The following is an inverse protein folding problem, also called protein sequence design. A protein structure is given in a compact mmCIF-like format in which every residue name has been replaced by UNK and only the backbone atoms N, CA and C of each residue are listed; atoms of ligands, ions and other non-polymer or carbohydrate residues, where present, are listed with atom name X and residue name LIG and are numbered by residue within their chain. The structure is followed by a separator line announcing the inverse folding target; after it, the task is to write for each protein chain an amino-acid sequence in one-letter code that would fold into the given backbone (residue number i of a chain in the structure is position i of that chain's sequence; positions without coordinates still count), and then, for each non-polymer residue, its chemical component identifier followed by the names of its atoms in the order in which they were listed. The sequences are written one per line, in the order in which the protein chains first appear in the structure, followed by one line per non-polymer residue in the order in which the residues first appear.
data_IF_315141770414
#
_entry.id   IF_315141770414
#
_cell.length_a   1.000
_cell.length_b   1.000
_cell.length_c   1.000
_cell.angle_alpha   90.00
_cell.angle_beta   90.00
_cell.angle_gamma   90.00
#
_symmetry.space_group_name_H-M   'P 1'
#
loop_
_entity.id
_entity.type
_entity.pdbx_description
1 polymer ?
#
# COMPACT_ATOMS: atom_id res chain seq x y z
N UNK A 1 6.27 7.68 10.87
CA UNK A 1 6.91 7.43 10.15
C UNK A 1 6.02 6.75 8.74
N UNK A 2 6.55 7.15 7.87
CA UNK A 2 5.68 6.54 6.47
C UNK A 2 6.88 5.27 5.54
N UNK A 3 6.71 4.27 5.70
CA UNK A 3 7.34 3.32 4.62
C UNK A 3 6.44 3.08 3.35
N UNK A 4 7.52 3.29 2.53
CA UNK A 4 7.00 2.58 1.56
C UNK A 4 7.62 0.86 1.09
N UNK A 5 6.62 0.36 0.75
CA UNK A 5 6.33 -0.86 0.16
C UNK A 5 6.06 -1.39 -1.12
N UNK A 6 6.81 -0.83 -2.01
CA UNK A 6 6.66 -1.92 -3.21
C UNK A 6 6.57 -3.06 -3.51
N UNK A 7 6.04 -3.73 -4.34
CA UNK A 7 5.60 -5.06 -5.14
C UNK A 7 7.27 -5.91 -4.19
N UNK A 8 7.50 -7.02 -3.78
CA UNK A 8 8.52 -7.90 -3.09
C UNK A 8 9.18 -8.18 -4.12
N UNK A 9 9.76 -7.24 -4.74
CA UNK A 9 11.23 -7.64 -5.52
C UNK A 9 11.86 -8.81 -5.75
N UNK A 10 12.03 -9.76 -6.42
CA UNK A 10 13.17 -10.69 -6.27
C UNK A 10 14.62 -10.15 -6.10
N UNK A 11 15.21 -9.76 -5.30
CA UNK A 11 16.56 -9.32 -5.13
C UNK A 11 17.49 -9.78 -6.43
N UNK A 12 18.08 -8.65 -7.56
CA UNK A 12 19.69 -9.07 -8.38
C UNK A 12 20.47 -9.22 -6.98
N UNK A 13 20.94 -10.49 -7.57
CA UNK A 13 22.03 -11.21 -6.95
C UNK A 13 23.52 -10.37 -6.59
N UNK A 14 23.41 -9.73 -5.03
CA UNK A 14 24.35 -9.51 -4.27
C UNK A 14 24.61 -10.35 -3.22
N UNK A 15 25.86 -11.07 -2.91
CA UNK A 15 26.35 -12.10 -2.05
C UNK A 15 26.14 -11.52 -0.63
N UNK A 16 24.98 -12.05 0.35
CA UNK A 16 25.20 -12.35 1.75
C UNK A 16 24.54 -13.57 2.48
N UNK A 17 25.35 -14.78 2.30
CA UNK A 17 24.44 -15.65 3.18
C UNK A 17 23.73 -16.26 3.98
N UNK A 18 23.75 -14.77 4.88
CA UNK A 18 22.71 -15.33 6.02
C UNK A 18 21.76 -14.22 6.06
N UNK A 19 21.45 -13.17 5.26
CA UNK A 19 20.56 -12.62 5.12
C UNK A 19 19.48 -12.66 4.34
N UNK A 20 19.12 -13.83 3.75
CA UNK A 20 17.79 -14.12 3.02
C UNK A 20 16.90 -15.12 3.80
N UNK A 21 17.54 -15.51 4.53
CA UNK A 21 16.15 -16.28 5.62
C UNK A 21 15.16 -15.50 6.28
N UNK A 22 16.34 -13.66 6.80
CA UNK A 22 15.66 -13.21 7.37
C UNK A 22 14.89 -12.10 6.63
N UNK A 23 15.01 -11.86 5.03
CA UNK A 23 14.59 -11.12 4.26
C UNK A 23 13.27 -12.13 3.87
N UNK A 24 13.21 -13.23 3.76
CA UNK A 24 11.97 -13.57 3.39
C UNK A 24 10.44 -13.82 4.49
N UNK A 25 11.34 -13.96 6.14
CA UNK A 25 10.59 -13.68 7.06
C UNK A 25 10.00 -12.35 7.17
N UNK A 26 10.78 -11.26 6.84
CA UNK A 26 10.24 -9.48 7.14
C UNK A 26 9.22 -9.55 5.84
N UNK A 27 9.29 -10.54 4.79
CA UNK A 27 8.48 -10.09 3.54
C UNK A 27 6.90 -10.60 4.24
N UNK A 28 6.90 -11.82 4.96
CA UNK A 28 6.13 -12.43 5.49
C UNK A 28 5.03 -12.00 6.39
N UNK A 29 6.02 -11.42 6.70
CA UNK A 29 5.16 -10.21 8.63
C UNK A 29 4.49 -9.16 7.67
N UNK A 30 5.63 -8.80 6.43
CA UNK A 30 4.88 -7.76 5.56
C UNK A 30 3.60 -7.70 5.01
N UNK A 31 4.08 -9.23 4.58
CA UNK A 31 2.21 -9.75 3.83
C UNK A 31 1.15 -9.71 4.72
N UNK A 32 1.42 -10.26 6.30
CA UNK A 32 0.24 -10.72 7.25
C UNK A 32 -0.39 -9.17 7.52
N UNK A 33 0.41 -8.30 7.70
CA UNK A 33 0.47 -6.68 7.87
C UNK A 33 -0.34 -6.14 6.67
N UNK A 34 -0.23 -6.51 5.46
CA UNK A 34 -0.96 -5.85 4.27
C UNK A 34 -2.31 -6.39 4.49
N UNK A 35 -2.61 -8.16 5.02
CA UNK A 35 -3.51 -8.37 4.89
C UNK A 35 -4.66 -8.16 5.70
N UNK A 36 -4.33 -8.02 7.00
CA UNK A 36 -4.88 -7.43 7.84
C UNK A 36 -5.42 -6.07 8.06
N UNK A 37 -4.42 -5.00 7.37
CA UNK A 37 -5.21 -3.83 6.61
C UNK A 37 -5.89 -3.56 5.78
N UNK A 38 -6.13 -4.57 4.87
CA UNK A 38 -6.67 -4.79 3.45
C UNK A 38 -8.21 -4.79 4.06
N UNK A 39 -8.19 -6.26 4.77
CA UNK A 39 -9.62 -6.90 5.20
C UNK A 39 -10.02 -5.29 6.26
N UNK A 40 -9.58 -5.06 6.83
CA UNK A 40 -9.76 -3.61 8.05
C UNK A 40 -10.66 -2.29 7.32
N UNK A 41 -9.63 -2.01 5.54
CA UNK A 41 -10.10 -1.44 5.20
C UNK A 41 -11.48 -1.63 4.22
N UNK A 42 -11.39 -2.94 4.14
CA UNK A 42 -12.33 -3.54 3.35
C UNK A 42 -13.94 -3.59 4.10
N UNK A 43 -13.73 -3.97 5.64
CA UNK A 43 -14.81 -3.85 6.12
C UNK A 43 -15.25 -2.34 6.43
N UNK A 44 -13.86 -1.13 6.79
CA UNK A 44 -14.43 0.06 6.60
C UNK A 44 -15.36 0.87 5.04
N UNK A 45 -15.28 0.34 4.47
CA UNK A 45 -15.70 0.59 2.81
C UNK A 45 -16.69 -0.35 2.45
N UNK A 46 -17.57 -1.53 3.42
CA UNK A 46 -18.80 -2.02 3.05
C UNK A 46 -18.26 -3.33 1.95
N UNK A 47 -17.13 -3.08 1.32
CA UNK A 47 -16.90 -4.25 0.22
C UNK A 47 -17.19 -5.65 0.71
N UNK A 48 -17.28 -6.80 -0.49
CA UNK A 48 -17.67 -8.22 -0.16
C UNK A 48 -16.60 -8.49 -0.17
N UNK A 49 -15.31 -8.06 -0.78
CA UNK A 49 -14.07 -8.89 -0.57
C UNK A 49 -12.75 -7.70 -0.76
N UNK A 50 -11.67 -7.85 -0.02
CA UNK A 50 -10.68 -6.92 0.25
C UNK A 50 -9.88 -6.72 -0.78
N UNK A 51 -9.58 -5.64 -1.66
CA UNK A 51 -9.09 -5.45 -2.64
C UNK A 51 -7.44 -4.94 -2.50
N UNK A 52 -7.18 -5.06 -1.20
CA UNK A 52 -5.33 -5.34 -1.48
C UNK A 52 -5.14 -6.44 -0.68
N UNK A 53 -4.29 -7.26 -1.03
CA UNK A 53 -3.86 -8.82 -0.30
C UNK A 53 -2.40 -8.24 -0.98
N UNK A 54 -1.72 -9.11 0.37
CA UNK A 54 -0.17 -9.60 -0.23
C UNK A 54 0.00 -10.19 -1.18
N UNK A 55 -1.17 -11.32 -1.76
CA UNK A 55 -0.38 -11.97 -3.05
C UNK A 55 -1.28 -10.90 -4.34
N UNK A 56 -2.27 -9.93 -4.21
CA UNK A 56 -2.80 -9.12 -5.06
C UNK A 56 -1.75 -7.97 -5.53
N UNK A 57 -0.78 -7.85 -4.13
CA UNK A 57 0.25 -6.76 -4.39
C UNK A 57 2.00 -7.04 -5.15
N UNK A 58 1.93 -8.40 -4.69
CA UNK A 58 3.36 -9.32 -5.46
C UNK A 58 3.67 -9.00 -6.71
N UNK A 59 2.48 -8.84 -7.85
CA UNK A 59 2.41 -9.01 -8.73
C UNK A 59 1.75 -7.83 -9.70
N UNK A 60 1.64 -6.82 -9.28
CA UNK A 60 1.21 -5.51 -9.05
C UNK A 60 1.42 -4.30 -10.13
N UNK A 61 2.33 -4.53 -9.64
CA UNK A 61 3.10 -2.90 -9.71
C UNK A 61 3.07 -1.68 -8.94
N UNK A 62 1.97 -2.52 -8.24
CA UNK A 62 1.04 -1.29 -6.95
C UNK A 62 2.44 -0.97 -6.09
N UNK A 63 2.46 0.26 -5.61
CA UNK A 63 2.70 0.69 -4.21
C UNK A 63 1.98 0.89 -3.51
N UNK A 64 2.73 -0.08 -2.06
CA UNK A 64 1.94 0.59 -0.45
C UNK A 64 2.49 1.68 0.22
N UNK A 65 2.06 2.64 0.65
CA UNK A 65 2.79 3.42 1.61
C UNK A 65 1.82 3.12 3.09
N UNK A 66 2.86 2.77 4.00
CA UNK A 66 2.03 2.00 5.25
C UNK A 66 2.81 3.66 6.59
N UNK A 67 1.76 3.74 7.21
CA UNK A 67 2.02 4.59 8.02
C UNK A 67 2.57 4.00 9.54
N UNK A 68 3.44 3.93 9.98
CA UNK A 68 4.03 3.46 11.15
C UNK A 68 4.50 4.58 12.10
N UNK A 69 3.79 4.00 13.41
CA UNK A 69 4.00 5.13 14.79
C UNK A 69 5.10 3.91 15.60
N UNK A 70 6.28 4.69 15.90
CA UNK A 70 7.26 4.01 16.24
C UNK A 70 6.99 3.54 17.80
N UNK A 71 7.32 2.52 18.10
CA UNK A 71 7.13 2.22 19.68
C UNK A 71 8.48 1.26 20.50
N UNK A 72 9.00 1.13 21.35
CA UNK A 72 9.92 0.52 22.57
C UNK A 72 10.13 -1.01 21.83
N UNK A 73 8.46 -1.97 21.68
CA UNK A 73 8.19 -3.00 21.24
C UNK A 73 8.59 -3.04 19.69
N UNK A 74 8.47 -2.51 19.00
CA UNK A 74 8.22 -2.45 18.16
C UNK A 74 7.11 -1.41 16.65
N UNK A 75 7.10 -1.14 15.76
CA UNK A 75 6.23 -0.15 15.70
C UNK A 75 4.88 -0.61 15.32
N UNK A 76 3.88 0.35 15.49
CA UNK A 76 2.15 0.10 15.50
C UNK A 76 1.82 0.36 13.85
N UNK A 77 1.37 -0.20 12.93
CA UNK A 77 1.28 0.42 11.55
C UNK A 77 -0.92 0.76 12.08
N UNK A 78 -0.16 1.83 11.68
CA UNK A 78 -1.70 2.86 11.68
C UNK A 78 -2.61 2.48 10.54
N UNK A 79 -2.13 3.10 8.98
CA UNK A 79 -3.18 2.86 8.12
C UNK A 79 -2.15 2.65 6.57
N UNK A 80 -2.89 2.59 5.48
CA UNK A 80 -2.46 2.23 4.13
C UNK A 80 -3.01 3.30 3.28
N UNK A 81 -1.78 3.91 1.86
CA UNK A 81 -2.08 4.12 1.45
C UNK A 81 -1.68 3.37 -0.41
N UNK A 82 -2.52 2.85 -0.73
CA UNK A 82 -2.08 1.90 -2.36
C UNK A 82 -2.59 3.14 -3.26
N UNK A 83 -1.52 2.66 -4.39
CA UNK A 83 -1.53 3.42 -5.56
C UNK A 83 -1.20 2.59 -6.78
N UNK A 84 -1.17 2.74 -8.61
CA UNK A 84 -0.59 2.60 -9.11
C UNK A 84 -1.29 2.64 -10.45
N UNK A 85 -0.36 2.80 -11.69
CA UNK A 85 -0.84 3.27 -12.93
C UNK A 85 -2.03 2.13 -13.46
N UNK A 86 -3.08 2.90 -14.15
CA UNK A 86 -3.92 2.40 -14.50
C UNK A 86 -4.32 2.85 -16.02
N UNK A 87 -4.32 1.91 -17.10
CA UNK A 87 -4.77 2.25 -18.40
C UNK A 87 -6.37 2.45 -18.18
N UNK A 88 -6.88 3.84 -18.23
CA UNK A 88 -8.57 3.83 -18.39
C UNK A 88 -9.01 4.94 -19.84
N UNK A 89 -10.35 4.51 -19.97
CA UNK A 89 -10.69 5.05 -20.96
C UNK A 89 -11.85 6.19 -20.00
N UNK A 90 -11.16 7.02 -20.24
CA UNK A 90 -11.71 9.01 -19.33
C UNK A 90 -12.87 9.40 -20.84
N UNK A 91 -13.85 10.02 -20.15
CA UNK A 91 -14.26 11.39 -21.27
C UNK A 91 -13.95 12.51 -20.56
N UNK A 92 -13.48 13.13 -21.58
CA UNK A 92 -13.59 14.38 -21.25
C UNK A 92 -14.64 15.45 -21.76
N UNK A 93 -14.65 16.72 -21.06
CA UNK A 93 -15.83 17.66 -20.51
C UNK A 93 -16.85 18.03 -22.25
N UNK A 94 -16.19 17.49 -23.03
CA UNK A 94 -16.38 17.29 -24.59
C UNK A 94 -17.94 15.85 -24.80
N UNK A 95 -17.38 15.09 -23.83
CA UNK A 95 -17.75 13.18 -23.86
C UNK A 95 -17.21 12.99 -24.76
N UNK A 96 -15.78 13.27 -25.62
CA UNK A 96 -15.17 12.41 -26.19
C UNK A 96 -14.21 10.83 -25.41
N UNK A 97 -13.75 10.35 -25.41
CA UNK A 97 -13.49 8.97 -25.07
C UNK A 97 -12.02 9.11 -25.19
N UNK A 98 -11.14 9.07 -24.06
CA UNK A 98 -9.77 9.57 -24.20
C UNK A 98 -9.02 8.22 -23.30
N UNK A 99 -7.75 7.25 -23.90
CA UNK A 99 -7.08 6.65 -23.27
C UNK A 99 -6.06 7.55 -21.98
N UNK A 100 -6.14 7.20 -21.33
CA UNK A 100 -5.15 7.29 -20.65
C UNK A 100 -4.20 6.16 -19.64
N UNK A 101 -3.31 6.75 -19.30
CA UNK A 101 -2.42 6.11 -17.54
C UNK A 101 -2.28 6.91 -16.97
N UNK A 102 -3.01 7.19 -15.84
CA UNK A 102 -2.55 8.10 -15.15
C UNK A 102 -2.01 6.59 -13.60
N UNK A 103 -1.63 7.79 -12.62
CA UNK A 103 -1.13 7.34 -10.94
C UNK A 103 -2.84 7.61 -10.47
N UNK A 104 -3.26 6.01 -10.26
CA UNK A 104 -4.76 6.00 -9.26
C UNK A 104 -4.02 5.70 -7.94
N UNK A 105 -5.18 6.22 -7.16
CA UNK A 105 -5.14 5.96 -6.00
C UNK A 105 -5.95 4.39 -5.52
N UNK A 106 -5.82 3.64 -5.28
CA UNK A 106 -6.24 1.78 -5.26
C UNK A 106 -6.99 1.52 -4.08
N UNK A 107 -6.64 2.32 -2.90
CA UNK A 107 -7.19 2.01 -1.42
C UNK A 107 -6.59 2.83 -0.74
N UNK A 108 -7.48 3.27 0.30
CA UNK A 108 -6.63 3.62 1.42
C UNK A 108 -7.74 4.33 2.61
N UNK A 109 -6.95 3.55 3.84
CA UNK A 109 -7.13 3.34 4.70
C UNK A 109 -6.49 4.05 6.19
N UNK A 110 -7.24 4.53 7.04
CA UNK A 110 -6.26 4.88 8.83
C UNK A 110 -7.34 4.17 9.94
N UNK A 111 -6.31 3.25 10.57
CA UNK A 111 -7.56 3.08 11.60
C UNK A 111 -8.46 3.78 12.17
N UNK A 112 -9.80 3.28 12.90
CA UNK A 112 -10.93 4.32 12.83
C UNK A 112 -10.50 5.02 14.38
N UNK A 113 -10.03 4.19 15.10
CA UNK A 113 -9.36 5.09 16.75
C UNK A 113 -7.86 5.91 16.34
N UNK A 114 -7.88 6.42 14.95
CA UNK A 114 -7.13 7.31 15.16
C UNK A 114 -7.32 8.36 13.31
N UNK A 115 -8.09 7.87 13.13
CA UNK A 115 -8.65 9.05 12.09
C UNK A 115 -9.18 10.27 12.43
N UNK A 116 -9.41 10.95 11.57
CA UNK A 116 -9.13 12.85 11.91
C UNK A 116 -8.38 13.32 12.40
N UNK A 117 -6.89 12.57 12.45
CA UNK A 117 -5.90 13.26 13.64
C UNK A 117 -4.69 13.57 12.67
N UNK A 118 -5.00 14.18 10.85
CA UNK A 118 -4.41 14.27 10.28
C UNK A 118 -3.45 13.41 9.32
N UNK A 119 -3.14 11.70 9.86
CA UNK A 119 -2.68 10.72 9.52
C UNK A 119 -2.96 10.32 7.88
N UNK A 120 -4.11 10.72 7.37
CA UNK A 120 -4.14 10.16 5.83
C UNK A 120 -3.47 11.47 5.21
N UNK A 121 -3.70 12.79 5.50
CA UNK A 121 -2.85 13.79 5.18
C UNK A 121 -1.21 13.14 5.32
N UNK A 122 -0.69 12.91 5.96
CA UNK A 122 1.01 12.32 6.33
C UNK A 122 0.70 11.42 4.88
N UNK A 123 -0.07 10.10 5.08
CA UNK A 123 0.31 9.38 3.97
C UNK A 123 0.36 10.34 2.54
N UNK A 124 -0.90 10.86 2.14
CA UNK A 124 -0.63 11.58 1.23
C UNK A 124 0.35 12.28 0.75
N UNK A 125 0.31 12.99 1.75
CA UNK A 125 2.06 13.90 1.34
C UNK A 125 2.73 13.47 0.84
N UNK A 126 3.15 12.21 1.55
CA UNK A 126 4.22 11.29 1.39
C UNK A 126 4.29 11.05 0.18
N UNK A 127 3.43 9.56 -0.52
CA UNK A 127 2.59 9.80 -1.38
C UNK A 127 3.56 10.77 -2.78
N UNK A 128 2.55 11.86 -2.55
CA UNK A 128 2.94 13.17 -3.58
C UNK A 128 4.05 13.52 -3.90
N UNK A 129 4.82 13.31 -2.76
CA UNK A 129 6.43 13.68 -2.74
C UNK A 129 7.24 12.88 -3.55
N UNK A 130 6.82 11.11 -3.66
CA UNK A 130 7.45 10.14 -3.99
C UNK A 130 7.53 10.01 -5.12
#
# INVERSE_FOLDING_TARGET
MVVTASALQHGGRTGCSNALPLLARVQERLGLVIDALGQASCAAQGLPAPVTTSDRLRNSGHRVYLLVEPSARGGTVLGLLKVGFKQLFLRDGHGRLCQVRPLCLLDFYVHQSRQRKGYGRRLFDKMAQD
#
